data_IF_314703847358
#
_entry.id   IF_314703847358
#
_cell.length_a   1.000
_cell.length_b   1.000
_cell.length_c   1.000
_cell.angle_alpha   90.00
_cell.angle_beta   90.00
_cell.angle_gamma   90.00
#
_symmetry.space_group_name_H-M   'P 1'
#
loop_
_entity.id
_entity.type
_entity.pdbx_description
1 polymer ?
#
# COMPACT_ATOMS: atom_id res chain seq x y z
N UNK A 1 -14.51 27.08 10.17
CA UNK A 1 -14.21 25.46 10.03
C UNK A 1 -13.54 25.25 8.99
N UNK A 2 -12.32 24.65 9.73
CA UNK A 2 -11.10 24.06 8.65
C UNK A 2 -12.00 22.56 7.64
N UNK A 3 -11.21 22.74 6.79
CA UNK A 3 -11.34 21.58 5.79
C UNK A 3 -10.04 21.21 5.16
N UNK A 4 -10.11 19.97 5.29
CA UNK A 4 -8.64 19.09 4.90
C UNK A 4 -9.13 18.25 3.56
N UNK A 5 -8.16 18.50 2.71
CA UNK A 5 -7.99 17.43 1.86
C UNK A 5 -6.82 16.81 1.68
N UNK A 6 -6.99 15.11 1.84
CA UNK A 6 -6.17 13.56 1.74
C UNK A 6 -6.33 13.10 0.17
N UNK A 7 -5.41 12.49 0.13
CA UNK A 7 -5.09 12.33 -0.95
C UNK A 7 -4.06 10.91 -1.14
N UNK A 8 -4.49 9.78 -1.47
CA UNK A 8 -3.86 9.00 -1.51
C UNK A 8 -3.53 8.13 -3.31
N UNK A 9 -2.43 8.38 -3.50
CA UNK A 9 -2.15 8.07 -4.87
C UNK A 9 -1.38 7.18 -5.38
N UNK A 10 -1.94 5.93 -5.30
CA UNK A 10 -1.28 4.72 -5.70
C UNK A 10 -1.21 4.59 -6.95
N UNK A 11 -0.54 3.11 -7.55
CA UNK A 11 -0.16 2.31 -8.61
C UNK A 11 -1.26 1.96 -9.59
N UNK A 12 -2.65 2.03 -9.07
CA UNK A 12 -3.65 1.51 -9.36
C UNK A 12 -5.01 1.94 -9.05
N UNK A 13 -5.15 3.10 -8.10
CA UNK A 13 -6.07 3.54 -7.61
C UNK A 13 -5.59 5.18 -7.38
N UNK A 14 -6.46 6.45 -7.20
CA UNK A 14 -6.66 7.56 -6.43
C UNK A 14 -7.31 7.72 -5.81
N UNK A 15 -7.00 7.75 -4.30
CA UNK A 15 -8.33 8.26 -3.55
C UNK A 15 -8.16 9.41 -2.90
N UNK A 16 -9.24 10.81 -2.91
CA UNK A 16 -8.91 11.99 -2.62
C UNK A 16 -10.66 11.66 -1.68
N UNK A 17 -9.94 12.62 -0.54
CA UNK A 17 -10.98 12.98 0.69
C UNK A 17 -11.39 14.36 1.29
N UNK A 18 -12.19 14.66 1.20
CA UNK A 18 -12.47 16.10 2.20
C UNK A 18 -12.90 16.05 3.61
N UNK A 19 -12.46 16.51 4.11
CA UNK A 19 -12.99 16.29 6.36
C UNK A 19 -12.74 16.92 6.75
N UNK A 20 -13.73 17.84 7.76
CA UNK A 20 -14.00 18.90 8.55
C UNK A 20 -12.54 18.86 9.66
N UNK A 21 -12.64 19.86 10.39
CA UNK A 21 -12.10 19.63 11.65
C UNK A 21 -12.18 18.34 12.77
N UNK A 22 -13.32 17.93 12.65
CA UNK A 22 -13.85 16.81 13.60
C UNK A 22 -13.48 15.69 13.06
N UNK A 23 -12.68 15.31 11.65
CA UNK A 23 -12.33 14.58 11.12
C UNK A 23 -13.39 13.51 10.35
N UNK A 24 -14.89 14.39 10.32
CA UNK A 24 -16.15 13.91 9.70
C UNK A 24 -15.62 13.84 8.11
N UNK A 25 -16.10 12.85 7.25
CA UNK A 25 -15.73 12.75 5.43
C UNK A 25 -17.11 13.53 5.35
N UNK A 26 -16.71 14.32 4.30
CA UNK A 26 -17.53 15.27 3.53
C UNK A 26 -17.49 15.22 1.88
N UNK A 27 -16.77 14.47 1.42
CA UNK A 27 -17.06 14.16 0.26
C UNK A 27 -15.48 13.47 -0.29
N UNK A 28 -15.71 12.17 -1.21
CA UNK A 28 -14.80 11.03 -1.24
C UNK A 28 -14.65 11.20 -3.14
N UNK A 29 -13.64 11.09 -3.90
CA UNK A 29 -13.58 10.86 -5.02
C UNK A 29 -12.56 9.39 -5.46
N UNK A 30 -12.57 8.96 -6.56
CA UNK A 30 -11.86 7.74 -6.76
C UNK A 30 -11.60 7.99 -7.87
N UNK A 31 -10.43 7.93 -8.81
CA UNK A 31 -9.39 7.28 -10.18
C UNK A 31 -8.78 6.42 -10.48
N UNK A 32 -8.14 6.34 -11.47
CA UNK A 32 -6.79 5.57 -11.71
C UNK A 32 -5.86 6.22 -11.37
N UNK A 33 -4.92 5.54 -12.08
CA UNK A 33 -3.45 5.20 -11.35
C UNK A 33 -2.84 6.98 -11.14
N UNK A 34 -2.42 7.50 -9.56
CA UNK A 34 -1.71 8.67 -9.20
C UNK A 34 -0.30 8.08 -9.28
N UNK A 35 0.59 7.17 -9.65
CA UNK A 35 2.04 6.92 -9.54
C UNK A 35 2.42 7.84 -10.71
N UNK A 36 3.33 8.69 -10.87
CA UNK A 36 3.69 9.57 -11.92
C UNK A 36 5.03 8.74 -12.83
N UNK A 37 5.56 7.51 -12.42
CA UNK A 37 6.58 6.88 -12.83
C UNK A 37 5.80 5.99 -13.71
N UNK A 38 4.14 5.44 -13.64
CA UNK A 38 3.68 4.95 -14.71
C UNK A 38 3.09 6.23 -15.94
N UNK A 39 3.57 7.44 -15.40
CA UNK A 39 2.68 8.05 -16.90
C UNK A 39 2.23 9.52 -15.80
N UNK A 40 3.10 10.88 -16.28
CA UNK A 40 3.21 11.88 -15.01
C UNK A 40 1.61 12.51 -15.64
N UNK A 41 1.36 12.07 -16.80
CA UNK A 41 0.04 13.02 -17.42
C UNK A 41 -0.70 11.98 -16.91
N UNK A 42 -0.79 10.88 -16.74
CA UNK A 42 -1.84 9.77 -16.08
C UNK A 42 -1.91 10.24 -14.87
N UNK A 43 -0.96 10.11 -14.15
CA UNK A 43 -1.34 10.65 -12.29
C UNK A 43 -1.69 11.89 -12.56
N UNK A 44 -1.33 13.06 -12.95
CA UNK A 44 -2.20 14.14 -13.11
C UNK A 44 -3.75 14.22 -13.41
N UNK A 45 -4.34 13.80 -14.12
CA UNK A 45 -5.61 13.51 -14.52
C UNK A 45 -6.24 12.51 -13.87
N UNK A 46 -5.61 11.28 -12.81
CA UNK A 46 -6.26 10.41 -12.36
C UNK A 46 -6.38 11.35 -10.85
N UNK A 47 -5.45 12.30 -10.06
CA UNK A 47 -5.21 12.67 -8.73
C UNK A 47 -6.27 14.02 -9.41
N UNK A 48 -6.83 15.13 -10.21
CA UNK A 48 -7.37 15.88 -10.62
C UNK A 48 -8.38 15.44 -10.57
N UNK A 49 -9.06 14.24 -11.30
CA UNK A 49 -10.50 14.12 -11.08
C UNK A 49 -10.94 13.23 -9.64
N UNK A 50 -10.21 12.97 -9.07
CA UNK A 50 -10.59 12.52 -7.84
C UNK A 50 -10.22 13.66 -6.83
N UNK A 51 -9.38 14.37 -6.84
CA UNK A 51 -10.33 15.79 -5.88
C UNK A 51 -10.96 16.10 -6.56
N UNK A 52 -11.35 17.07 -7.41
CA UNK A 52 -12.87 17.66 -7.98
C UNK A 52 -14.10 16.55 -7.98
N UNK A 53 -13.81 15.62 -7.80
CA UNK A 53 -14.78 14.40 -7.58
C UNK A 53 -15.27 14.48 -5.71
N UNK A 54 -13.96 14.73 -4.90
CA UNK A 54 -14.59 14.95 -3.65
C UNK A 54 -14.95 16.66 -3.32
N UNK A 55 -14.62 17.25 -3.99
CA UNK A 55 -15.31 18.44 -3.95
C UNK A 55 -16.42 18.51 -4.30
N UNK A 56 -16.89 18.07 -5.50
CA UNK A 56 -18.62 17.90 -5.67
C UNK A 56 -19.02 17.67 -4.99
N UNK A 57 -18.56 16.11 -4.02
CA UNK A 57 -19.00 15.50 -3.25
C UNK A 57 -19.48 16.50 -2.01
N UNK A 58 -18.63 17.30 -1.25
CA UNK A 58 -18.57 17.46 -0.60
C UNK A 58 -19.34 19.54 -0.09
N UNK A 59 -19.33 19.88 -1.50
CA UNK A 59 -20.02 21.09 -1.66
C UNK A 59 -18.88 22.00 -1.56
N UNK A 60 -17.80 21.89 -1.56
CA UNK A 60 -16.68 22.81 -1.32
C UNK A 60 -15.62 22.95 -3.05
N UNK A 61 -14.63 23.88 -2.48
CA UNK A 61 -13.85 23.88 -3.45
C UNK A 61 -12.74 23.89 -3.36
N UNK A 62 -11.78 24.48 -3.70
CA UNK A 62 -10.01 24.89 -3.66
C UNK A 62 -9.99 26.09 -2.61
N UNK A 63 -10.95 26.59 -2.62
CA UNK A 63 -10.91 28.14 -2.15
C UNK A 63 -11.51 27.81 -0.27
N UNK A 64 -11.90 26.51 0.24
CA UNK A 64 -12.28 26.37 1.21
C UNK A 64 -11.24 25.32 1.98
N UNK A 65 -10.34 24.86 1.23
CA UNK A 65 -9.47 24.25 1.43
C UNK A 65 -8.07 24.50 2.56
N UNK A 66 -8.13 24.00 4.04
CA UNK A 66 -7.11 25.04 4.75
C UNK A 66 -6.09 24.29 4.55
N UNK A 67 -5.96 23.25 4.28
CA UNK A 67 -4.46 22.37 4.40
C UNK A 67 -5.00 20.78 3.34
N UNK A 68 -3.89 20.66 2.13
CA UNK A 68 -4.32 19.22 1.71
C UNK A 68 -2.88 18.49 1.79
N UNK A 69 -2.82 17.51 1.61
CA UNK A 69 -1.53 16.16 2.01
C UNK A 69 -1.98 15.50 0.54
N UNK A 70 -0.96 15.50 -0.11
CA UNK A 70 -1.08 14.46 -1.33
C UNK A 70 0.09 13.18 -0.66
N UNK A 71 0.08 12.00 -0.19
CA UNK A 71 0.60 11.06 -0.28
C UNK A 71 0.53 10.05 -1.90
N UNK A 72 1.57 10.40 -2.41
CA UNK A 72 1.99 9.88 -4.02
C UNK A 72 3.06 8.91 -4.00
N UNK A 73 2.56 7.42 -4.31
CA UNK A 73 3.53 6.65 -4.43
C UNK A 73 4.47 7.02 -5.53
N UNK A 74 6.11 6.44 -5.36
CA UNK A 74 7.22 7.05 -6.25
C UNK A 74 7.39 8.44 -5.74
N UNK A 75 7.13 8.79 -5.27
CA UNK A 75 7.54 10.39 -4.55
C UNK A 75 8.35 10.31 -3.55
N UNK A 76 9.48 9.68 -3.65
CA UNK A 76 10.37 9.19 -3.11
C UNK A 76 11.81 9.84 -2.74
N UNK A 77 12.41 10.85 -4.31
CA UNK A 77 13.80 11.18 -4.40
C UNK A 77 13.10 13.42 -5.13
N UNK A 78 14.09 13.62 -4.82
CA UNK A 78 14.34 15.06 -5.49
C UNK A 78 13.53 14.98 -6.75
N UNK A 79 13.90 14.66 -7.93
CA UNK A 79 13.97 14.01 -8.91
C UNK A 79 12.17 13.99 -8.89
N UNK A 80 11.56 12.90 -8.59
CA UNK A 80 10.13 12.59 -8.58
C UNK A 80 9.59 13.91 -7.68
N UNK A 81 9.65 14.81 -7.10
CA UNK A 81 9.16 15.95 -6.56
C UNK A 81 9.08 17.21 -7.63
N UNK A 82 9.96 16.67 -8.43
CA UNK A 82 10.53 18.10 -9.40
C UNK A 82 9.39 17.57 -10.70
N UNK A 83 8.70 16.15 -11.00
CA UNK A 83 7.42 16.65 -11.82
C UNK A 83 6.34 16.55 -11.04
N UNK A 84 6.12 16.41 -9.96
CA UNK A 84 4.92 16.03 -9.01
C UNK A 84 4.59 17.69 -8.47
N UNK A 85 5.41 18.58 -7.92
CA UNK A 85 5.30 20.37 -7.44
C UNK A 85 4.61 21.01 -8.47
N UNK A 86 4.65 20.92 -9.99
CA UNK A 86 4.27 21.53 -10.90
C UNK A 86 2.67 20.90 -11.01
N UNK A 87 2.38 19.81 -10.91
CA UNK A 87 1.50 19.16 -11.45
C UNK A 87 0.36 19.47 -9.88
N UNK A 88 0.87 19.62 -9.04
CA UNK A 88 0.09 19.55 -7.76
C UNK A 88 -0.16 21.11 -7.45
N UNK A 89 0.65 21.81 -7.65
CA UNK A 89 0.68 23.11 -7.61
C UNK A 89 -0.23 24.10 -8.84
N UNK A 90 -0.19 23.39 -9.95
CA UNK A 90 -1.49 24.24 -11.06
C UNK A 90 -2.84 23.68 -10.05
N UNK A 91 -3.05 22.74 -9.40
CA UNK A 91 -4.70 22.65 -8.72
C UNK A 91 -4.92 24.03 -7.95
N UNK A 92 -3.78 24.85 -7.68
CA UNK A 92 -4.34 26.54 -6.79
C UNK A 92 -4.44 26.07 -5.33
N UNK A 93 -4.11 25.42 -4.89
CA UNK A 93 -4.39 25.30 -3.44
C UNK A 93 -3.22 26.31 -2.65
N UNK A 94 -3.87 26.83 -1.70
CA UNK A 94 -3.18 28.17 -0.53
C UNK A 94 -1.81 27.45 -0.07
N UNK A 95 -1.97 26.10 0.69
CA UNK A 95 -1.45 25.54 1.48
C UNK A 95 -1.65 23.94 1.22
N UNK A 96 0.29 22.83 1.01
CA UNK A 96 -0.28 21.85 0.84
C UNK A 96 0.90 21.16 0.96
N UNK A 97 1.35 20.22 0.85
CA UNK A 97 2.37 19.13 1.20
C UNK A 97 2.46 18.16 0.11
N UNK A 98 3.58 17.42 -0.24
CA UNK A 98 3.61 16.21 -1.17
C UNK A 98 4.67 14.85 -0.11
N UNK A 99 4.18 14.30 -0.15
CA UNK A 99 4.63 12.52 0.78
C UNK A 99 4.72 11.73 0.24
N UNK A 100 5.54 11.16 0.39
CA UNK A 100 5.29 9.45 -0.01
C UNK A 100 4.18 8.80 0.32
N UNK A 101 3.60 7.82 -0.28
CA UNK A 101 2.68 7.22 0.48
C UNK A 101 2.30 6.70 1.41
N UNK A 102 3.82 6.18 1.76
CA UNK A 102 4.43 5.89 3.06
C UNK A 102 3.92 6.10 3.94
N UNK A 103 4.68 7.17 3.90
CA UNK A 103 4.18 8.75 4.96
C UNK A 103 2.91 8.87 5.42
N UNK A 104 2.01 9.09 4.60
CA UNK A 104 0.35 8.90 5.05
C UNK A 104 0.13 7.23 5.59
N UNK A 105 0.24 6.46 5.19
CA UNK A 105 -0.03 5.07 5.73
C UNK A 105 1.08 5.12 7.06
N UNK A 106 1.85 5.06 7.13
CA UNK A 106 2.51 5.22 9.19
C UNK A 106 1.64 6.23 9.14
N UNK A 107 1.26 7.43 9.22
CA UNK A 107 0.43 7.89 9.80
C UNK A 107 -1.05 7.76 9.81
N UNK A 108 -1.66 6.71 9.44
CA UNK A 108 -3.04 6.13 9.23
C UNK A 108 -3.11 5.37 10.57
N UNK A 109 -1.87 4.53 10.38
CA UNK A 109 -1.51 3.22 11.36
C UNK A 109 -1.16 3.25 12.21
N UNK A 110 -0.90 4.31 12.95
CA UNK A 110 0.25 4.90 13.99
C UNK A 110 -0.12 6.31 15.08
N UNK A 111 -0.15 6.33 16.17
CA UNK A 111 -0.34 7.42 16.90
C UNK A 111 0.92 8.13 17.47
N UNK A 112 1.78 7.64 17.03
CA UNK A 112 3.22 7.84 17.31
C UNK A 112 3.97 8.74 16.34
N UNK A 113 5.58 9.28 16.86
CA UNK A 113 5.79 9.92 15.72
C UNK A 113 7.10 9.01 14.93
N UNK A 114 7.49 7.86 15.60
CA UNK A 114 8.86 6.95 15.03
C UNK A 114 7.69 5.68 15.09
N UNK A 115 8.41 5.17 13.82
CA UNK A 115 7.68 4.10 13.75
C UNK A 115 8.19 3.45 11.91
N UNK A 116 8.05 2.30 11.91
CA UNK A 116 8.15 1.65 10.53
C UNK A 116 6.72 0.99 9.60
N UNK A 117 6.67 1.19 8.36
CA UNK A 117 5.78 0.65 7.68
C UNK A 117 5.90 0.09 5.90
N UNK A 118 5.51 -1.15 6.42
CA UNK A 118 5.57 -2.07 4.71
C UNK A 118 4.26 -1.88 4.19
N UNK A 119 4.79 -1.17 2.82
CA UNK A 119 3.67 -1.48 2.24
C UNK A 119 4.12 -2.41 1.20
N UNK A 120 2.77 -3.73 0.84
CA UNK A 120 2.69 -4.61 -0.34
C UNK A 120 1.11 -4.64 -0.80
N UNK A 121 1.29 -3.55 -2.13
CA UNK A 121 0.19 -3.48 -2.38
C UNK A 121 0.61 -3.81 -4.27
N UNK A 122 0.38 -3.26 -5.15
CA UNK A 122 0.76 -3.18 -6.75
C UNK A 122 2.53 -3.72 -6.60
N UNK A 123 3.05 -2.80 -5.81
CA UNK A 123 4.44 -3.15 -5.55
C UNK A 123 4.93 -3.35 -4.01
N UNK A 124 5.82 -3.15 -3.55
CA UNK A 124 6.44 -3.11 -2.04
C UNK A 124 6.95 -2.01 -1.51
N UNK A 125 7.14 -1.28 -0.57
CA UNK A 125 7.79 -0.60 -0.03
C UNK A 125 8.15 -0.40 1.58
N UNK A 126 9.37 -0.08 2.15
CA UNK A 126 9.77 0.27 3.31
C UNK A 126 10.00 1.25 3.76
N UNK A 127 9.64 2.17 4.87
CA UNK A 127 10.28 3.08 5.41
C UNK A 127 9.90 3.31 6.99
N UNK A 128 11.01 4.34 7.65
CA UNK A 128 10.72 4.16 8.90
C UNK A 128 11.53 5.54 9.30
N UNK A 129 11.10 6.29 10.32
CA UNK A 129 11.58 7.33 11.11
C UNK A 129 11.68 7.04 12.56
N UNK A 130 12.53 7.42 13.04
CA UNK A 130 12.93 6.96 14.86
C UNK A 130 12.68 8.43 15.54
N UNK A 131 12.89 8.86 16.81
CA UNK A 131 12.59 9.58 17.66
C UNK A 131 13.16 10.68 17.27
N UNK A 132 14.40 10.76 17.05
CA UNK A 132 14.92 11.97 16.51
C UNK A 132 14.51 12.38 15.48
N UNK A 133 13.99 11.88 14.20
CA UNK A 133 13.29 12.44 12.96
C UNK A 133 14.19 12.40 12.12
N UNK A 134 15.20 10.82 12.38
CA UNK A 134 15.91 10.47 11.01
C UNK A 134 14.94 9.49 10.32
N UNK A 135 14.68 9.61 8.87
CA UNK A 135 14.33 8.62 8.33
C UNK A 135 15.03 7.41 7.44
N UNK A 136 14.23 6.74 6.28
CA UNK A 136 15.00 5.70 5.93
C UNK A 136 13.92 4.72 4.91
N UNK A 137 14.57 5.10 3.81
CA UNK A 137 13.37 4.10 3.03
C UNK A 137 14.23 2.91 2.22
N UNK A 138 13.86 2.14 2.23
CA UNK A 138 14.06 0.68 1.85
C UNK A 138 13.49 -0.01 0.49
N UNK A 139 13.87 0.06 -0.54
CA UNK A 139 12.80 -0.93 -1.08
C UNK A 139 12.06 0.01 -1.85
N UNK A 140 10.95 0.06 -2.78
CA UNK A 140 10.00 0.64 -3.71
C UNK A 140 10.32 1.18 -5.20
N UNK A 141 11.43 0.03 -5.53
CA UNK A 141 12.40 0.50 -6.94
C UNK A 141 12.34 -0.40 -7.76
N UNK A 142 11.35 -1.57 -7.41
CA UNK A 142 11.00 -2.95 -8.49
C UNK A 142 12.25 -3.98 -8.02
N UNK A 143 11.51 -5.19 -8.39
CA UNK A 143 12.62 -6.67 -8.71
C UNK A 143 14.21 -6.48 -8.77
N UNK A 144 14.29 -5.41 -10.17
CA UNK A 144 15.63 -5.00 -10.65
C UNK A 144 16.44 -4.37 -9.97
N UNK A 145 16.36 -3.73 -8.59
CA UNK A 145 16.88 -2.73 -7.77
C UNK A 145 16.55 -3.72 -6.39
N UNK A 146 16.04 -4.65 -6.37
CA UNK A 146 16.04 -5.58 -4.98
C UNK A 146 15.27 -5.83 -4.18
N UNK A 147 14.16 -5.22 -4.59
CA UNK A 147 12.81 -5.98 -3.79
C UNK A 147 12.84 -6.93 -4.56
N UNK A 148 11.39 -7.79 -3.76
CA UNK A 148 11.28 -9.42 -3.90
C UNK A 148 9.54 -8.52 -4.57
N UNK A 149 9.01 -7.87 -4.94
CA UNK A 149 8.06 -7.39 -5.49
C UNK A 149 6.85 -7.35 -4.95
N UNK A 150 5.56 -7.02 -5.22
CA UNK A 150 4.27 -7.00 -4.76
C UNK A 150 3.41 -7.61 -5.54
N UNK A 151 2.30 -7.43 -5.81
CA UNK A 151 0.54 -8.01 -6.30
C UNK A 151 1.32 -8.66 -7.58
N UNK A 152 2.19 -7.88 -8.25
CA UNK A 152 2.41 -7.98 -10.00
C UNK A 152 3.42 -9.01 -9.99
N UNK A 153 4.56 -9.21 -9.03
CA UNK A 153 5.47 -10.22 -9.21
C UNK A 153 4.93 -11.35 -8.47
N UNK A 154 3.88 -11.92 -7.82
CA UNK A 154 2.82 -12.54 -7.22
C UNK A 154 2.42 -13.05 -8.04
N UNK A 155 1.59 -12.34 -8.96
CA UNK A 155 1.14 -13.30 -9.95
C UNK A 155 1.34 -13.37 -11.12
N UNK A 156 3.25 -13.07 -11.38
CA UNK A 156 4.04 -13.28 -11.99
C UNK A 156 4.46 -15.40 -11.48
N UNK A 157 4.73 -15.17 -10.43
CA UNK A 157 5.37 -16.39 -9.96
C UNK A 157 4.04 -17.31 -10.05
N UNK A 158 2.45 -16.94 -10.02
CA UNK A 158 1.33 -17.77 -9.69
C UNK A 158 1.61 -18.36 -11.83
N UNK A 159 2.05 -17.47 -12.40
CA UNK A 159 1.64 -17.61 -14.02
C UNK A 159 2.77 -18.59 -14.23
N UNK A 160 4.32 -17.94 -13.69
CA UNK A 160 5.28 -19.21 -13.81
C UNK A 160 5.30 -20.62 -12.92
N UNK A 161 5.20 -20.58 -11.79
CA UNK A 161 4.54 -21.59 -11.40
C UNK A 161 4.08 -22.81 -11.95
N UNK A 162 2.67 -22.16 -12.89
CA UNK A 162 1.45 -23.31 -13.44
C UNK A 162 2.78 -23.47 -14.31
N UNK A 163 2.99 -23.03 -15.59
CA UNK A 163 4.04 -23.69 -16.45
C UNK A 163 5.53 -24.13 -15.56
N UNK A 164 5.66 -24.02 -15.12
CA UNK A 164 7.17 -25.01 -14.37
C UNK A 164 6.28 -26.20 -13.71
N UNK A 165 5.28 -26.54 -13.43
CA UNK A 165 4.43 -27.87 -13.19
C UNK A 165 3.37 -28.33 -14.32
N UNK A 166 3.40 -27.62 -14.88
CA UNK A 166 2.75 -28.27 -16.62
C UNK A 166 4.20 -28.84 -17.15
N UNK A 167 5.51 -28.42 -17.03
CA UNK A 167 6.43 -28.72 -17.64
C UNK A 167 7.39 -30.01 -16.96
N UNK A 168 7.09 -30.59 -15.69
CA UNK A 168 7.55 -31.04 -14.83
C UNK A 168 8.71 -31.05 -13.84
N UNK A 169 8.89 -29.41 -13.81
CA UNK A 169 10.19 -28.32 -13.35
C UNK A 169 9.58 -28.05 -11.66
N UNK A 170 8.10 -28.14 -11.58
CA UNK A 170 7.19 -28.00 -10.21
C UNK A 170 6.36 -28.96 -10.22
N UNK A 171 6.72 -28.97 -8.59
CA UNK A 171 5.23 -30.28 -7.99
C UNK A 171 3.72 -29.73 -8.55
N UNK A 172 2.68 -30.84 -8.46
CA UNK A 172 1.79 -30.45 -9.25
C UNK A 172 0.75 -29.53 -7.95
N UNK A 173 -0.25 -28.56 -8.80
CA UNK A 173 -0.56 -27.14 -7.76
C UNK A 173 -2.18 -26.97 -8.03
N UNK A 174 -2.89 -26.41 -7.51
CA UNK A 174 -4.07 -26.23 -7.40
C UNK A 174 -4.06 -24.98 -7.92
N UNK A 175 -2.98 -24.17 -8.11
CA UNK A 175 -2.93 -22.83 -8.69
C UNK A 175 -3.11 -23.09 -10.14
N UNK A 176 -2.54 -24.33 -10.87
CA UNK A 176 -2.70 -24.62 -12.48
C UNK A 176 -4.68 -24.31 -12.67
N UNK A 177 -5.47 -25.36 -11.97
CA UNK A 177 -7.09 -25.33 -12.20
C UNK A 177 -7.49 -23.86 -12.01
N UNK A 178 -6.92 -23.05 -10.67
CA UNK A 178 -7.61 -21.87 -10.37
C UNK A 178 -7.23 -20.69 -11.44
N UNK A 179 -5.53 -21.06 -12.15
CA UNK A 179 -5.26 -19.56 -13.14
C UNK A 179 -6.35 -20.43 -14.72
N UNK A 180 -6.27 -21.53 -14.62
CA UNK A 180 -7.30 -21.59 -16.36
C UNK A 180 -8.51 -20.94 -16.35
N UNK A 181 -9.27 -21.08 -14.99
CA UNK A 181 -10.61 -20.87 -14.52
C UNK A 181 -10.77 -19.69 -15.02
N UNK A 182 -9.62 -18.60 -14.10
CA UNK A 182 -9.45 -17.16 -13.53
C UNK A 182 -9.27 -16.56 -15.22
N UNK A 183 -8.38 -17.21 -16.45
CA UNK A 183 -8.20 -16.78 -17.55
C UNK A 183 -8.64 -17.27 -18.78
N UNK A 184 -9.61 -18.11 -18.43
CA UNK A 184 -10.53 -18.98 -19.37
C UNK A 184 -10.06 -20.06 -20.14
N UNK A 185 -9.05 -20.36 -19.50
CA UNK A 185 -8.50 -21.39 -20.96
C UNK A 185 -8.89 -23.12 -20.44
N UNK A 186 -8.36 -23.74 -21.45
CA UNK A 186 -8.77 -25.34 -21.46
C UNK A 186 -7.84 -26.01 -20.45
N UNK A 187 -6.32 -25.81 -21.37
CA UNK A 187 -5.69 -26.21 -20.78
C UNK A 187 -3.94 -25.13 -20.89
N UNK A 188 -3.12 -25.17 -19.73
CA UNK A 188 -2.08 -24.79 -19.77
C UNK A 188 -0.92 -24.68 -21.21
N UNK A 189 -1.16 -25.54 -22.12
CA UNK A 189 -0.51 -25.41 -22.93
C UNK A 189 -1.33 -24.42 -24.18
N UNK A 190 -2.44 -24.17 -24.37
CA UNK A 190 -2.81 -23.27 -25.09
C UNK A 190 -2.70 -21.64 -24.34
N UNK A 191 -2.83 -22.03 -23.37
CA UNK A 191 -2.57 -20.76 -22.39
C UNK A 191 -1.33 -19.81 -22.38
N UNK A 192 -0.53 -21.13 -22.44
CA UNK A 192 1.27 -20.81 -22.70
C UNK A 192 1.46 -20.00 -24.21
N UNK A 193 1.11 -20.89 -25.32
CA UNK A 193 0.90 -20.32 -26.78
C UNK A 193 0.25 -18.95 -26.85
N UNK A 194 -0.67 -18.84 -26.22
CA UNK A 194 -1.59 -17.46 -26.76
C UNK A 194 -1.01 -15.87 -25.47
N UNK A 195 0.11 -16.62 -24.80
CA UNK A 195 0.29 -15.47 -24.25
C UNK A 195 1.55 -15.36 -25.00
N UNK A 196 2.22 -16.37 -25.20
CA UNK A 196 3.67 -15.96 -25.72
C UNK A 196 3.28 -15.11 -27.46
N UNK A 197 2.58 -15.77 -28.08
CA UNK A 197 1.71 -15.15 -29.59
C UNK A 197 1.28 -13.66 -29.52
N UNK A 198 0.54 -13.54 -27.96
CA UNK A 198 0.16 -12.02 -27.90
C UNK A 198 1.12 -10.98 -27.22
N UNK A 199 2.26 -11.28 -26.94
CA UNK A 199 2.94 -10.37 -25.60
C UNK A 199 2.47 -10.27 -24.73
N UNK A 200 1.22 -11.17 -23.76
CA UNK A 200 -0.07 -10.74 -23.08
C UNK A 200 1.29 -10.93 -21.66
N UNK A 201 1.43 -10.27 -20.37
CA UNK A 201 1.67 -10.51 -19.06
C UNK A 201 0.68 -11.16 -18.40
N UNK A 202 1.34 -11.62 -17.17
CA UNK A 202 0.39 -12.20 -16.32
C UNK A 202 -0.70 -11.12 -15.60
N UNK A 203 -1.82 -11.23 -15.30
CA UNK A 203 -3.00 -10.17 -14.80
C UNK A 203 -2.59 -10.19 -13.51
N UNK A 204 -2.48 -8.74 -12.73
CA UNK A 204 -2.45 -8.66 -11.34
C UNK A 204 -3.17 -9.67 -10.78
N UNK A 205 -4.70 -9.57 -10.69
CA UNK A 205 -5.47 -10.69 -10.32
C UNK A 205 -5.29 -11.90 -10.22
N UNK A 206 -4.29 -12.58 -10.52
CA UNK A 206 -3.71 -14.06 -10.39
C UNK A 206 -2.74 -13.75 -8.85
N UNK A 207 -2.27 -12.98 -8.10
CA UNK A 207 -1.90 -12.68 -6.91
C UNK A 207 -2.73 -13.33 -5.70
N UNK A 208 -4.42 -13.23 -6.01
CA UNK A 208 -5.08 -13.24 -4.65
C UNK A 208 -5.16 -15.15 -5.02
N UNK A 209 -4.53 -16.01 -6.09
CA UNK A 209 -5.07 -17.42 -6.49
C UNK A 209 -3.95 -17.86 -5.24
N UNK A 210 -2.82 -17.32 -4.86
CA UNK A 210 -1.66 -18.21 -3.96
C UNK A 210 -2.97 -18.29 -1.90
N UNK A 211 -3.64 -17.27 -2.15
CA UNK A 211 -4.40 -17.26 -0.88
C UNK A 211 -5.49 -17.99 -1.00
N UNK A 212 -6.12 -18.43 -2.11
CA UNK A 212 -7.17 -19.27 -2.34
C UNK A 212 -6.52 -20.93 -2.25
N UNK A 213 -5.42 -21.22 -2.33
CA UNK A 213 -4.92 -22.07 -2.85
C UNK A 213 -3.84 -22.84 -1.50
N UNK A 214 -3.51 -21.96 -0.65
CA UNK A 214 -2.53 -21.48 0.22
C UNK A 214 -3.27 -22.71 1.34
N UNK A 215 -4.37 -23.02 1.76
CA UNK A 215 -4.89 -23.88 2.93
C UNK A 215 -4.41 -25.27 2.69
N UNK A 216 -4.53 -25.96 1.49
CA UNK A 216 -4.38 -27.17 0.82
C UNK A 216 -2.89 -27.35 -0.22
N UNK A 217 -2.23 -26.20 -0.40
CA UNK A 217 -1.16 -26.06 -1.33
C UNK A 217 0.16 -25.60 -1.29
N UNK A 218 0.95 -26.48 -0.71
CA UNK A 218 2.07 -26.28 -0.24
C UNK A 218 3.21 -25.03 -1.13
N UNK A 219 2.82 -25.26 -2.29
CA UNK A 219 3.29 -24.53 -3.45
C UNK A 219 3.27 -23.16 -3.84
N UNK A 220 1.72 -22.78 -2.92
CA UNK A 220 1.15 -21.49 -2.69
C UNK A 220 1.79 -20.98 -1.62
N UNK A 221 1.41 -21.63 -0.60
CA UNK A 221 1.87 -21.24 0.67
C UNK A 221 3.85 -21.09 1.00
N UNK A 222 4.55 -21.74 0.27
CA UNK A 222 5.91 -21.36 -0.24
C UNK A 222 6.24 -20.16 -0.55
N UNK A 223 5.33 -20.00 -1.64
CA UNK A 223 5.48 -18.49 -2.35
C UNK A 223 5.31 -17.17 -1.33
N UNK A 224 3.87 -17.28 -0.79
CA UNK A 224 3.41 -16.85 0.08
C UNK A 224 4.57 -16.21 1.43
N UNK A 225 5.05 -17.71 1.90
CA UNK A 225 6.71 -17.69 2.72
C UNK A 225 7.18 -16.74 2.31
N UNK A 226 7.73 -16.80 1.35
CA UNK A 226 8.92 -16.08 0.93
C UNK A 226 8.79 -14.62 0.63
N UNK A 227 7.68 -13.86 0.31
CA UNK A 227 6.90 -12.72 0.47
C UNK A 227 7.21 -12.49 1.89
N UNK A 228 6.57 -13.02 2.77
CA UNK A 228 6.69 -12.68 4.21
C UNK A 228 8.34 -12.17 4.83
N UNK A 229 8.59 -13.45 4.16
CA UNK A 229 9.99 -13.62 4.80
C UNK A 229 10.90 -12.19 3.95
N UNK A 230 10.74 -11.52 2.78
CA UNK A 230 11.81 -11.00 2.07
C UNK A 230 11.09 -9.45 2.60
N UNK A 231 9.66 -9.17 2.91
CA UNK A 231 9.35 -7.92 3.39
C UNK A 231 9.76 -7.78 5.06
N UNK A 232 10.12 -8.97 5.96
CA UNK A 232 10.47 -8.75 7.08
C UNK A 232 12.04 -8.49 7.03
N UNK A 233 12.65 -8.79 6.41
CA UNK A 233 13.97 -8.36 6.17
C UNK A 233 14.03 -7.08 5.46
N UNK A 234 13.29 -6.20 4.43
CA UNK A 234 13.05 -5.01 4.21
C UNK A 234 12.52 -3.76 5.74
N UNK A 235 11.74 -4.50 6.55
CA UNK A 235 11.53 -4.16 8.04
C UNK A 235 12.45 -4.18 9.10
N UNK A 236 13.59 -5.11 9.26
CA UNK A 236 14.54 -5.25 9.54
C UNK A 236 15.78 -4.58 9.24
N UNK A 237 15.93 -4.54 8.18
CA UNK A 237 16.90 -3.26 7.39
C UNK A 237 16.74 -1.66 7.96
N UNK A 238 15.40 -1.27 7.64
CA UNK A 238 15.00 -0.05 8.67
C UNK A 238 15.33 0.04 9.69
N UNK A 239 15.10 -0.76 10.46
CA UNK A 239 15.13 -0.64 11.81
C UNK A 239 16.06 -0.65 12.12
N UNK A 240 17.88 -1.55 11.63
CA UNK A 240 19.22 -1.60 11.82
C UNK A 240 18.92 -0.09 11.42
N UNK A 241 19.45 0.31 10.29
CA UNK A 241 19.64 1.63 10.00
C UNK A 241 19.35 2.73 10.92
N UNK A 242 18.29 2.79 11.16
CA UNK A 242 17.66 3.91 12.65
C UNK A 242 17.65 3.78 13.48
N UNK A 243 18.61 3.14 14.24
CA UNK A 243 19.27 1.85 15.30
C UNK A 243 17.73 1.89 16.30
N UNK A 244 16.85 1.36 15.97
CA UNK A 244 15.77 1.43 16.80
C UNK A 244 15.56 -0.10 17.22
N UNK A 245 16.59 -0.53 17.35
CA UNK A 245 15.95 -2.29 17.96
C UNK A 245 15.82 -3.11 19.19
N UNK A 246 16.16 -1.93 20.00
CA UNK A 246 15.46 -1.60 21.62
C UNK A 246 14.26 -0.22 21.60
N UNK A 247 13.84 0.13 21.40
CA UNK A 247 13.25 0.68 21.11
C UNK A 247 11.23 0.23 21.37
N UNK A 248 10.48 1.01 21.67
CA UNK A 248 8.89 0.65 21.19
C UNK A 248 8.60 1.18 20.47
N UNK A 249 7.93 0.35 19.38
CA UNK A 249 7.11 1.76 18.25
C UNK A 249 6.46 0.90 17.92
N UNK A 250 5.60 1.03 16.82
CA UNK A 250 4.38 0.60 15.77
C UNK A 250 5.31 -0.03 14.35
N UNK A 251 5.22 -1.13 13.89
CA UNK A 251 5.13 -1.60 12.48
C UNK A 251 3.74 -1.61 12.24
N UNK A 252 3.59 -0.91 10.93
CA UNK A 252 2.54 -0.75 10.41
C UNK A 252 2.49 -1.70 8.83
N UNK A 253 1.88 -2.30 8.71
CA UNK A 253 1.46 -3.38 7.41
C UNK A 253 0.00 -2.94 6.90
N UNK A 254 0.50 -2.27 5.64
CA UNK A 254 -0.63 -1.61 4.60
C UNK A 254 -0.08 -2.36 3.23
N UNK A 255 -0.78 -1.78 2.17
CA UNK A 255 -1.25 -2.46 1.06
C UNK A 255 -2.00 -3.39 0.87
N UNK A 256 -3.20 -4.06 -0.30
CA UNK A 256 -4.19 -4.90 -0.33
C UNK A 256 -3.26 -6.56 0.09
N UNK A 257 -2.20 -6.80 -0.89
CA UNK A 257 -1.80 -8.14 0.30
C UNK A 257 -1.59 -7.72 1.48
N UNK A 258 -0.87 -7.54 2.41
CA UNK A 258 -1.34 -7.34 3.87
C UNK A 258 -2.49 -7.25 4.32
N UNK A 259 -3.09 -6.10 3.92
CA UNK A 259 -4.36 -5.84 4.51
C UNK A 259 -5.98 -6.56 4.23
N UNK A 260 -5.94 -6.89 2.73
CA UNK A 260 -6.81 -7.83 2.47
C UNK A 260 -6.50 -9.78 1.86
N UNK A 261 -4.93 -10.48 2.27
CA UNK A 261 -4.24 -11.32 2.17
C UNK A 261 -5.24 -12.25 3.05
N UNK A 262 -5.54 -13.45 3.21
CA UNK A 262 -5.88 -14.90 3.75
C UNK A 262 -5.28 -14.85 4.69
N UNK A 263 -5.41 -15.61 5.69
CA UNK A 263 -4.38 -16.50 6.65
C UNK A 263 -3.11 -15.81 6.64
N UNK A 264 -2.82 -16.41 7.64
CA UNK A 264 -1.30 -15.58 8.46
C UNK A 264 0.46 -16.00 7.47
N UNK A 265 0.29 -16.77 6.16
CA UNK A 265 1.11 -16.98 5.16
C UNK A 265 2.36 -15.82 5.08
N UNK A 266 1.87 -14.54 5.15
CA UNK A 266 2.56 -13.61 5.11
C UNK A 266 3.25 -12.86 6.20
N UNK A 267 2.21 -12.29 7.33
CA UNK A 267 2.65 -11.99 7.89
C UNK A 267 3.03 -12.37 9.29
N UNK A 268 2.97 -13.43 9.53
CA UNK A 268 3.56 -14.66 10.64
C UNK A 268 5.07 -14.71 10.34
N UNK A 269 5.75 -14.28 8.75
CA UNK A 269 7.08 -14.45 8.84
C UNK A 269 7.83 -12.96 8.77
N UNK A 270 6.91 -12.34 8.58
CA UNK A 270 7.06 -10.58 9.17
C UNK A 270 7.78 -10.33 10.13
N UNK A 271 6.76 -10.36 11.22
CA UNK A 271 6.35 -10.64 12.97
C UNK A 271 7.45 -11.08 13.16
N UNK A 272 7.86 -12.47 12.59
CA UNK A 272 8.97 -12.95 13.17
C UNK A 272 10.25 -12.57 13.03
N UNK A 273 10.67 -12.22 11.96
CA UNK A 273 11.99 -10.98 11.57
C UNK A 273 11.98 -9.93 12.04
N UNK A 274 10.95 -9.15 12.28
CA UNK A 274 10.57 -7.77 13.15
C UNK A 274 11.00 -7.67 14.61
N UNK A 275 10.36 -8.86 15.03
CA UNK A 275 10.82 -8.80 16.92
C UNK A 275 11.82 -10.00 17.16
N UNK A 276 13.09 -10.55 16.21
CA UNK A 276 13.97 -10.90 16.09
C UNK A 276 15.06 -9.29 15.87
N UNK A 277 14.53 -8.43 15.23
CA UNK A 277 15.11 -6.96 15.22
C UNK A 277 14.67 -5.95 16.19
N UNK A 278 13.50 -6.24 16.46
CA UNK A 278 13.00 -4.99 17.40
C UNK A 278 12.02 -5.96 18.80
N UNK A 279 12.24 -6.71 19.71
CA UNK A 279 11.51 -7.36 20.65
C UNK A 279 10.77 -6.39 21.28
N UNK A 280 10.69 -5.40 20.93
CA UNK A 280 9.39 -4.53 21.55
C UNK A 280 8.44 -3.60 20.80
N UNK A 281 8.71 -3.73 19.40
CA UNK A 281 7.94 -3.40 18.26
C UNK A 281 6.58 -4.09 18.83
N UNK A 282 5.28 -3.37 18.09
CA UNK A 282 4.15 -3.76 17.74
C UNK A 282 3.93 -3.64 16.53
N UNK A 283 3.32 -4.67 15.59
CA UNK A 283 2.68 -5.21 14.36
C UNK A 283 1.38 -4.22 14.40
N UNK A 284 1.14 -3.66 14.02
CA UNK A 284 -0.36 -3.16 13.53
C UNK A 284 -1.00 -3.29 11.79
N UNK A 285 -1.36 -4.12 11.66
CA UNK A 285 -2.22 -4.08 10.20
C UNK A 285 -3.30 -2.83 10.50
N UNK A 286 -3.42 -2.28 8.67
CA UNK A 286 -3.63 -1.11 8.87
C UNK A 286 -5.05 -1.43 8.05
N UNK A 287 -5.88 -0.47 9.51
CA UNK A 287 -7.56 -0.83 9.02
C UNK A 287 -8.52 0.58 8.25
N UNK A 288 -7.21 1.43 8.02
CA UNK A 288 -7.97 2.73 7.24
C UNK A 288 -7.62 2.57 6.19
N UNK A 289 -7.84 3.56 5.49
CA UNK A 289 -7.59 3.39 3.80
C UNK A 289 -6.54 5.38 4.66
N UNK A 290 -5.17 4.82 3.77
CA UNK A 290 -4.16 5.47 4.07
C UNK A 290 -4.45 7.21 3.84
N UNK A 291 -5.19 7.75 3.01
CA UNK A 291 -5.74 9.25 2.84
C UNK A 291 -6.07 9.45 4.24
N UNK A 292 -7.02 8.78 5.29
CA UNK A 292 -6.94 9.09 6.46
C UNK A 292 -5.77 9.79 7.38
N UNK A 293 -4.40 9.17 6.53
CA UNK A 293 -2.95 9.51 7.16
C UNK A 293 -2.86 10.90 6.52
N UNK A 294 -3.03 11.01 5.63
CA UNK A 294 -3.00 12.39 4.78
C UNK A 294 -3.73 13.68 5.31
N UNK A 295 -5.02 13.19 5.55
CA UNK A 295 -6.09 13.86 6.53
C UNK A 295 -5.99 14.58 8.03
N UNK A 296 -5.03 13.92 8.98
CA UNK A 296 -4.16 13.59 9.99
C UNK A 296 -2.62 14.79 9.83
N UNK A 297 -2.28 14.10 8.73
CA UNK A 297 -0.71 15.22 8.60
C UNK A 297 -1.32 16.66 8.20
N UNK A 298 -2.31 16.86 7.48
CA UNK A 298 -3.14 17.99 6.86
C UNK A 298 -3.23 18.74 8.26
N UNK A 299 -3.95 18.31 9.00
CA UNK A 299 -4.09 18.93 10.53
C UNK A 299 -3.14 19.21 11.39
N UNK A 300 -1.92 17.80 11.17
CA UNK A 300 -0.50 18.06 11.78
C UNK A 300 -0.24 19.80 11.67
N UNK A 301 -0.16 19.74 10.31
CA UNK A 301 0.37 20.61 9.80
C UNK A 301 -0.18 22.16 9.93
N UNK A 302 -0.85 21.89 10.17
CA UNK A 302 -2.11 23.52 10.42
C UNK A 302 -1.96 23.50 12.61
N UNK A 303 -1.53 22.66 13.05
CA UNK A 303 -1.73 22.86 14.27
C UNK A 303 -2.59 22.43 15.41
N UNK A 304 -3.32 21.35 14.39
CA UNK A 304 -4.73 20.39 14.94
C UNK A 304 -4.56 19.42 15.75
N UNK A 305 -4.24 18.89 16.84
CA UNK A 305 -4.05 17.78 17.52
C UNK A 305 -5.54 16.69 17.42
N UNK A 306 -4.85 15.83 16.20
CA UNK A 306 -6.14 14.99 16.41
C UNK A 306 -6.42 14.03 17.69
N UNK A 307 -8.06 14.42 18.13
CA UNK A 307 -7.73 13.44 19.50
C UNK A 307 -8.96 12.20 19.01
N UNK A 308 -9.37 11.72 20.29
CA UNK A 308 -10.42 10.27 19.65
C UNK A 308 -11.55 10.34 18.99
N UNK A 309 -12.19 11.70 19.25
CA UNK A 309 -12.89 11.96 18.05
C UNK A 309 -12.90 11.94 16.54
N UNK A 310 -11.68 12.79 16.14
CA UNK A 310 -11.14 12.62 15.10
C UNK A 310 -10.64 11.54 14.17
N UNK A 311 -10.05 10.31 15.39
CA UNK A 311 -9.79 9.11 14.40
C UNK A 311 -11.13 8.27 14.80
N UNK A 312 -12.07 8.31 15.32
CA UNK A 312 -13.49 7.87 14.91
C UNK A 312 -13.92 8.09 13.87
N UNK A 313 -14.07 8.99 14.01
CA UNK A 313 -14.95 9.81 12.82
C UNK A 313 -13.99 9.64 11.28
N UNK A 314 -12.77 9.43 11.41
CA UNK A 314 -11.81 8.88 9.99
C UNK A 314 -11.89 7.07 10.13
N UNK A 315 -12.50 6.94 10.91
CA UNK A 315 -12.81 5.17 11.38
C UNK A 315 -13.96 4.76 9.96
N UNK A 316 -14.84 5.65 11.17
CA UNK A 316 -16.49 5.30 10.59
C UNK A 316 -16.68 5.71 8.76
N UNK A 317 -15.76 6.89 8.41
CA UNK A 317 -15.82 7.31 7.11
C UNK A 317 -14.42 6.60 6.25
N UNK A 318 -14.05 5.65 6.44
CA UNK A 318 -12.32 5.35 6.01
C UNK A 318 -11.91 3.97 6.26
N UNK A 319 -12.56 3.50 6.85
CA UNK A 319 -12.11 1.36 7.63
C UNK A 319 -11.79 0.83 6.01
N UNK A 320 -11.22 0.23 6.32
CA UNK A 320 -10.77 -0.73 5.00
C UNK A 320 -11.86 -2.11 5.90
N UNK A 321 -12.57 -2.85 5.07
CA UNK A 321 -13.51 -3.80 5.30
C UNK A 321 -12.11 -5.07 5.88
N UNK A 322 -12.93 -5.50 7.51
CA UNK A 322 -12.24 -6.01 8.13
C UNK A 322 -11.99 -7.41 7.52
N UNK A 323 -10.35 -7.90 7.87
CA UNK A 323 -10.45 -9.41 7.61
C UNK A 323 -11.01 -10.34 8.50
N UNK A 324 -11.60 -11.34 7.64
CA UNK A 324 -12.27 -12.06 8.48
C UNK A 324 -10.79 -13.41 9.43
N UNK A 325 -10.20 -12.52 10.02
CA UNK A 325 -9.03 -13.50 10.24
C UNK A 325 -9.19 -12.75 12.04
N UNK A 326 -10.04 -14.00 12.92
CA UNK A 326 -9.37 -14.23 13.98
C UNK A 326 -8.49 -14.56 14.76
N UNK A 327 -7.02 -13.23 14.88
CA UNK A 327 -6.07 -13.97 15.27
C UNK A 327 -6.58 -14.48 16.89
N UNK A 328 -5.85 -15.75 17.31
CA UNK A 328 -5.86 -16.53 18.78
C UNK A 328 -5.31 -15.50 19.17
N UNK A 329 -5.02 -14.38 19.94
CA UNK A 329 -4.21 -13.90 20.89
C UNK A 329 -4.34 -14.80 22.04
N UNK A 330 -4.09 -15.45 22.51
CA UNK A 330 -4.22 -16.55 24.38
C UNK A 330 -2.65 -16.17 24.52
#
# INVERSE_FOLDING_TARGET
MNYYLGVDGGGSKTLAVVADETGRILGRGISGCGNHQLGAAIAESSITQAVDEAYAQAGLNKENITYATFGLAGADREADFRILRPIIGAMGLKKHRIVCDTVIAMRAGTRQTDGVVLICGSGTNGYGVNVAGEEVQIGGFGYEFGDFGGGGDLAVEVFRTVIRSWEGREQPTTLTSLTLNALTFETVEEMYHRFLDDGRRAPHTLAKLLFQAAPRDEVARKILERQGLELGKVASAVIHKLGMGNDSFDVVLAGSVLTRGEGDYVVRHIESQVTTAAPKCRLCILDLEPAAGAILLAMDENGVKSDSTVYEQLHQGLAVKERNVKWALD
#
